data_IF_488424914440
#
_entry.id   IF_488424914440
#
_cell.length_a   1.000
_cell.length_b   1.000
_cell.length_c   1.000
_cell.angle_alpha   90.00
_cell.angle_beta   90.00
_cell.angle_gamma   90.00
#
_symmetry.space_group_name_H-M   'P 1'
#
loop_
_entity.id
_entity.type
_entity.pdbx_description
1 polymer ?
#
# COMPACT_ATOMS: atom_id res chain seq x y z
N UNK A 1 -8.97 -49.65 15.08
CA UNK A 1 -8.63 -48.59 16.55
C UNK A 1 -9.35 -47.28 15.07
N UNK A 2 -10.50 -46.94 15.49
CA UNK A 2 -10.42 -45.73 14.87
C UNK A 2 -10.22 -44.58 16.01
N UNK A 3 -9.46 -44.02 15.28
CA UNK A 3 -8.78 -42.79 15.83
C UNK A 3 -9.72 -41.54 15.27
N UNK A 4 -10.69 -41.13 16.20
CA UNK A 4 -11.70 -40.13 15.88
C UNK A 4 -10.44 -38.74 16.47
N UNK A 5 -10.62 -38.17 15.48
CA UNK A 5 -9.57 -36.32 15.50
C UNK A 5 -10.51 -35.73 16.24
N UNK A 6 -10.59 -35.39 17.63
CA UNK A 6 -11.38 -34.27 18.39
C UNK A 6 -10.39 -33.27 18.08
N UNK A 7 -11.57 -32.03 17.48
CA UNK A 7 -11.34 -31.01 17.81
C UNK A 7 -10.34 -30.25 16.87
N UNK A 8 -10.28 -29.92 15.95
CA UNK A 8 -9.94 -28.61 15.07
C UNK A 8 -11.08 -27.78 15.62
N UNK A 9 -10.73 -26.41 16.51
CA UNK A 9 -11.51 -25.71 17.06
C UNK A 9 -11.66 -24.45 15.59
N UNK A 10 -12.82 -24.81 15.21
CA UNK A 10 -12.95 -23.55 13.89
C UNK A 10 -12.65 -22.02 13.81
N UNK A 11 -11.83 -21.90 13.66
CA UNK A 11 -11.66 -20.34 13.71
C UNK A 11 -12.63 -19.86 13.56
N UNK A 12 -12.96 -18.63 14.35
CA UNK A 12 -14.41 -17.63 13.82
C UNK A 12 -13.53 -16.91 12.67
N UNK A 13 -14.30 -17.45 12.11
CA UNK A 13 -13.90 -16.50 10.50
C UNK A 13 -14.03 -14.73 10.95
N UNK A 14 -12.77 -14.17 10.75
CA UNK A 14 -12.76 -12.65 10.57
C UNK A 14 -13.48 -11.94 9.06
N UNK A 15 -14.32 -11.35 9.41
CA UNK A 15 -14.74 -10.38 8.56
C UNK A 15 -14.00 -8.74 8.73
N UNK A 16 -13.28 -8.32 7.91
CA UNK A 16 -12.64 -7.11 7.75
C UNK A 16 -13.02 -6.16 7.50
N UNK A 17 -13.20 -5.02 8.31
CA UNK A 17 -13.63 -3.65 7.42
C UNK A 17 -12.34 -3.01 6.63
N UNK A 18 -12.41 -2.14 5.91
CA UNK A 18 -11.64 -1.73 5.36
C UNK A 18 -12.06 -0.26 4.85
N UNK A 19 -10.95 0.32 5.74
CA UNK A 19 -11.44 2.16 5.81
C UNK A 19 -9.40 2.53 4.81
N UNK A 20 -9.80 3.36 4.01
CA UNK A 20 -8.79 4.56 3.11
C UNK A 20 -9.10 5.75 3.34
N UNK A 21 -7.53 6.32 3.45
CA UNK A 21 -7.58 7.67 4.21
C UNK A 21 -6.55 8.03 3.27
N UNK A 22 -6.84 9.10 2.52
CA UNK A 22 -5.62 10.22 1.99
C UNK A 22 -4.99 10.68 2.76
N UNK A 23 -3.46 10.16 3.03
CA UNK A 23 -2.79 10.63 4.36
C UNK A 23 -2.00 12.27 2.94
N UNK A 24 -2.21 12.50 2.28
CA UNK A 24 -1.45 13.61 1.35
C UNK A 24 -2.21 13.42 -0.08
N UNK A 25 -1.92 14.72 -0.82
CA UNK A 25 -2.37 15.07 -2.08
C UNK A 25 -0.92 14.91 -2.84
N UNK A 26 -0.60 14.90 -3.81
CA UNK A 26 0.64 14.90 -5.14
C UNK A 26 0.06 15.85 -5.70
N UNK A 27 0.68 17.06 -6.45
CA UNK A 27 0.11 18.01 -6.97
C UNK A 27 0.80 17.84 -8.13
N UNK A 28 -0.21 18.22 -9.52
CA UNK A 28 0.51 18.21 -10.63
C UNK A 28 1.39 16.92 -11.23
N UNK A 29 0.96 16.01 -10.82
CA UNK A 29 1.62 14.22 -11.42
C UNK A 29 1.40 14.80 -12.89
N UNK A 30 2.53 14.33 -13.63
CA UNK A 30 2.70 14.49 -14.96
C UNK A 30 1.94 13.02 -15.41
N UNK A 31 1.24 13.10 -16.04
CA UNK A 31 0.07 11.87 -17.02
C UNK A 31 1.24 10.45 -17.16
N UNK A 32 2.63 10.81 -17.67
CA UNK A 32 3.57 10.17 -18.13
C UNK A 32 4.30 8.95 -16.89
N UNK A 33 4.23 10.27 -16.12
CA UNK A 33 4.19 9.04 -14.37
C UNK A 33 3.29 8.22 -14.24
N UNK A 34 2.53 8.30 -14.15
CA UNK A 34 1.21 7.16 -14.33
C UNK A 34 1.23 6.34 -15.08
N UNK A 35 1.28 6.83 -16.40
CA UNK A 35 0.96 5.83 -17.21
C UNK A 35 1.88 5.86 -18.68
N UNK A 36 2.81 4.48 -18.31
CA UNK A 36 4.21 4.37 -19.53
C UNK A 36 3.59 4.93 -20.75
N UNK A 37 4.39 5.68 -21.68
CA UNK A 37 4.44 6.06 -23.01
C UNK A 37 3.44 7.33 -22.82
N UNK A 38 2.65 7.55 -22.19
CA UNK A 38 1.84 8.67 -22.71
C UNK A 38 2.17 9.93 -22.45
N UNK A 39 3.67 10.33 -22.36
CA UNK A 39 4.52 11.68 -23.11
C UNK A 39 4.24 11.75 -24.22
N UNK A 40 3.99 10.85 -25.23
CA UNK A 40 3.64 10.66 -26.85
C UNK A 40 2.42 11.05 -27.33
N UNK A 41 1.40 11.14 -26.13
CA UNK A 41 0.34 11.53 -25.92
C UNK A 41 -0.44 12.93 -26.45
N UNK A 42 -1.68 12.97 -27.12
CA UNK A 42 -2.10 14.85 -26.77
C UNK A 42 -2.28 15.28 -25.75
N UNK A 43 -2.46 14.45 -24.77
CA UNK A 43 -2.86 15.05 -23.48
C UNK A 43 -2.12 14.88 -22.05
N UNK A 44 -0.30 14.91 -22.69
CA UNK A 44 1.13 14.15 -21.78
C UNK A 44 1.29 15.56 -21.05
N UNK A 45 0.53 16.94 -21.50
CA UNK A 45 0.73 17.83 -20.73
C UNK A 45 -0.50 18.52 -19.61
N UNK A 46 -1.27 17.23 -19.37
CA UNK A 46 -2.04 18.08 -18.75
C UNK A 46 -2.19 17.07 -17.17
N UNK A 47 -1.51 17.27 -15.87
CA UNK A 47 -1.07 17.16 -14.79
C UNK A 47 -2.47 16.62 -14.11
N UNK A 48 -2.46 15.40 -13.43
CA UNK A 48 -3.21 15.49 -12.28
C UNK A 48 -2.91 15.45 -10.87
N UNK A 49 -3.64 16.01 -10.02
CA UNK A 49 -3.90 15.52 -8.66
C UNK A 49 -3.75 14.28 -8.46
N UNK A 50 -3.12 13.61 -7.50
CA UNK A 50 -3.04 11.96 -6.69
C UNK A 50 -3.15 12.03 -5.26
N UNK A 51 -3.78 11.58 -4.55
CA UNK A 51 -3.83 10.93 -3.34
C UNK A 51 -2.59 10.22 -3.20
N UNK A 52 -2.26 10.42 -2.27
CA UNK A 52 -1.41 9.67 -1.15
C UNK A 52 -2.15 8.33 -0.22
N UNK A 53 -2.59 7.21 -0.63
CA UNK A 53 -3.47 6.44 0.37
C UNK A 53 -2.94 5.43 1.26
N UNK A 54 -3.23 5.64 2.66
CA UNK A 54 -2.80 4.49 3.61
C UNK A 54 -4.27 3.43 3.85
N UNK A 55 -4.53 2.04 4.31
CA UNK A 55 -5.31 1.28 4.16
C UNK A 55 -5.64 1.18 5.37
N UNK A 56 -6.76 1.09 6.60
CA UNK A 56 -6.75 1.04 7.86
C UNK A 56 -7.76 -0.41 7.68
N UNK A 57 -7.38 -1.69 8.66
CA UNK A 57 -7.80 -2.85 8.58
C UNK A 57 -8.64 -3.16 9.94
N UNK A 58 -9.54 -3.29 9.74
CA UNK A 58 -10.05 -3.88 11.35
C UNK A 58 -10.92 -4.89 11.43
N UNK A 59 -10.72 -5.63 12.20
CA UNK A 59 -11.37 -6.85 12.59
C UNK A 59 -10.83 -8.09 13.80
N UNK A 60 -11.57 -8.84 14.01
CA UNK A 60 -11.12 -9.69 15.28
C UNK A 60 -10.46 -9.26 16.23
N UNK A 61 -10.54 -8.17 16.68
CA UNK A 61 -9.78 -7.22 17.47
C UNK A 61 -8.59 -6.50 16.96
N UNK A 62 -8.43 -7.02 16.30
CA UNK A 62 -6.98 -6.22 15.12
C UNK A 62 -7.12 -5.25 14.83
N UNK A 63 -6.31 -4.12 14.52
CA UNK A 63 -6.19 -3.08 13.96
C UNK A 63 -4.82 -3.34 13.41
N UNK A 64 -4.58 -3.35 12.01
CA UNK A 64 -3.62 -3.47 10.77
C UNK A 64 -3.83 -2.08 9.61
N UNK A 65 -2.36 -1.80 9.59
CA UNK A 65 -2.14 -0.57 8.34
C UNK A 65 -1.73 -1.04 7.42
N UNK A 66 -2.20 -0.42 6.32
CA UNK A 66 -0.78 -0.92 4.92
C UNK A 66 -0.77 0.39 4.70
N UNK A 67 0.69 0.13 4.41
CA UNK A 67 1.54 1.48 4.35
C UNK A 67 1.59 2.43 5.39
N UNK A 68 2.50 3.43 5.65
CA UNK A 68 2.27 4.27 6.87
C UNK A 68 2.23 6.23 6.41
N UNK A 69 2.45 6.44 4.41
CA UNK A 69 2.57 7.49 4.65
C UNK A 69 3.79 7.89 5.25
N UNK A 70 4.32 9.55 4.85
CA UNK A 70 5.51 9.85 4.38
C UNK A 70 5.81 11.46 5.88
N UNK A 71 6.77 11.78 6.25
CA UNK A 71 6.92 13.32 6.69
C UNK A 71 8.51 13.91 6.09
N UNK A 72 9.11 13.51 5.39
CA UNK A 72 10.25 13.98 5.00
C UNK A 72 10.03 15.36 4.64
N UNK A 73 10.24 16.68 5.28
CA UNK A 73 10.31 17.53 4.20
C UNK A 73 10.69 17.77 2.86
N UNK A 74 11.82 17.26 2.65
CA UNK A 74 12.58 17.35 1.06
C UNK A 74 11.76 16.57 0.37
N UNK A 75 11.16 15.59 0.45
CA UNK A 75 10.25 14.13 -0.09
C UNK A 75 8.61 15.22 -0.72
N UNK A 76 8.19 15.98 0.71
CA UNK A 76 7.10 16.86 0.82
C UNK A 76 7.69 17.67 -0.54
N UNK A 77 8.60 18.40 -0.19
CA UNK A 77 8.94 19.46 -1.37
C UNK A 77 9.27 18.85 -2.59
N UNK A 78 10.42 18.19 -2.82
CA UNK A 78 10.50 17.66 -4.49
C UNK A 78 9.48 16.94 -4.92
N UNK A 79 8.48 16.08 -4.22
CA UNK A 79 7.21 15.60 -5.06
C UNK A 79 5.85 16.58 -4.72
N UNK A 80 6.36 17.86 -4.49
CA UNK A 80 5.07 18.83 -4.76
C UNK A 80 3.77 18.30 -3.94
N UNK A 81 4.13 17.70 -2.45
CA UNK A 81 2.96 17.20 -1.77
C UNK A 81 2.38 17.90 -0.83
N UNK A 82 1.23 18.30 -0.72
CA UNK A 82 0.24 18.81 0.23
C UNK A 82 -0.73 18.39 0.99
N UNK A 83 -1.13 18.37 2.06
CA UNK A 83 -1.93 18.10 2.86
C UNK A 83 -1.62 17.14 3.77
N UNK A 84 -0.02 17.04 4.31
CA UNK A 84 0.42 15.58 4.36
C UNK A 84 0.51 15.48 6.17
N UNK A 85 -0.50 14.57 6.04
CA UNK A 85 -0.76 13.77 7.30
C UNK A 85 0.11 12.67 7.96
N UNK A 86 0.00 13.57 9.73
CA UNK A 86 0.60 12.57 10.38
C UNK A 86 -0.01 11.18 11.03
N UNK A 87 0.37 10.06 11.24
CA UNK A 87 -0.39 8.95 11.71
C UNK A 87 -1.91 9.58 12.85
N UNK A 88 -1.25 10.06 14.17
CA UNK A 88 -2.27 10.43 14.94
C UNK A 88 -3.25 10.90 13.86
N UNK A 89 -2.98 11.89 13.31
CA UNK A 89 -4.08 12.40 12.29
C UNK A 89 -5.11 11.32 11.61
N UNK A 90 -4.67 10.77 10.84
CA UNK A 90 -5.14 9.86 9.60
C UNK A 90 -6.00 8.56 10.34
N UNK A 91 -5.16 8.40 11.82
CA UNK A 91 -5.92 7.29 12.85
C UNK A 91 -6.91 8.05 13.64
N UNK A 92 -6.87 8.97 13.35
CA UNK A 92 -8.04 9.98 14.68
C UNK A 92 -9.45 9.51 14.36
N UNK A 93 -10.12 9.80 13.48
CA UNK A 93 -11.58 9.36 12.42
C UNK A 93 -11.86 8.13 12.92
N UNK A 94 -11.06 7.20 13.35
CA UNK A 94 -11.67 5.64 13.88
C UNK A 94 -11.15 5.65 15.36
N UNK A 95 -10.71 6.21 15.74
CA UNK A 95 -10.81 6.78 17.17
C UNK A 95 -9.19 5.49 17.69
N UNK A 96 -8.29 5.39 16.74
CA UNK A 96 -7.18 4.36 17.04
C UNK A 96 -5.77 6.01 16.78
N UNK A 97 -5.00 5.22 17.97
CA UNK A 97 -3.63 5.73 18.13
C UNK A 97 -2.93 5.09 17.42
N UNK A 98 -1.31 5.52 17.12
CA UNK A 98 -0.68 4.57 16.17
C UNK A 98 0.29 3.61 17.20
N UNK A 99 0.08 3.42 18.67
CA UNK A 99 0.21 2.47 19.57
C UNK A 99 -1.11 1.07 19.61
N UNK A 100 -1.68 1.36 19.27
CA UNK A 100 -2.93 0.38 19.12
C UNK A 100 -2.64 -0.20 17.82
N UNK A 101 -1.39 -0.30 16.99
CA UNK A 101 -1.75 -0.20 15.59
C UNK A 101 -1.26 -1.88 15.49
N UNK A 102 -1.47 -3.27 15.22
CA UNK A 102 -0.86 -4.63 15.53
C UNK A 102 0.08 -4.79 14.75
N UNK A 103 -0.39 -4.52 13.26
CA UNK A 103 0.60 -4.95 12.44
C UNK A 103 0.75 -3.51 11.40
N UNK A 104 1.79 -3.46 10.48
CA UNK A 104 2.13 -2.45 9.45
C UNK A 104 2.47 -3.64 8.44
N UNK A 105 1.52 -3.53 7.29
CA UNK A 105 1.68 -4.04 6.08
C UNK A 105 2.52 -3.48 4.72
N UNK A 106 4.11 -3.20 4.73
CA UNK A 106 4.21 -2.24 3.75
C UNK A 106 4.34 -3.03 2.21
N UNK A 107 3.62 -2.13 1.52
CA UNK A 107 3.50 -2.40 -0.03
C UNK A 107 4.58 -2.87 -0.52
N UNK A 108 5.78 -1.75 -0.30
CA UNK A 108 6.83 -1.19 -0.93
C UNK A 108 7.82 -0.55 -0.10
N UNK A 109 8.80 -0.10 -0.32
CA UNK A 109 10.06 0.67 0.64
C UNK A 109 10.27 2.19 -0.38
N UNK A 110 9.14 2.60 -1.19
CA UNK A 110 8.99 4.62 -1.48
C UNK A 110 9.23 4.98 -0.08
N UNK A 111 9.26 5.98 -0.15
CA UNK A 111 9.25 7.22 0.93
C UNK A 111 8.01 7.52 1.23
N UNK A 112 7.06 7.26 0.38
CA UNK A 112 5.47 7.62 0.72
C UNK A 112 4.91 6.67 1.37
N UNK A 113 5.50 5.66 0.83
CA UNK A 113 5.22 4.34 2.02
C UNK A 113 5.41 3.71 3.26
N UNK A 114 6.55 3.86 3.07
CA UNK A 114 7.45 3.56 4.53
C UNK A 114 7.75 4.75 5.27
N UNK A 115 7.91 5.83 5.01
CA UNK A 115 8.03 7.66 5.83
C UNK A 115 7.52 7.33 7.13
N UNK A 116 6.76 6.75 7.90
CA UNK A 116 6.25 6.76 8.90
C UNK A 116 6.55 6.15 9.92
N UNK A 117 7.07 4.79 9.70
CA UNK A 117 7.03 3.40 9.90
C UNK A 117 7.70 3.34 11.45
N UNK A 118 8.52 4.56 11.81
CA UNK A 118 8.84 4.68 13.40
C UNK A 118 8.24 5.50 14.21
N UNK A 119 6.45 5.42 13.89
CA UNK A 119 5.61 5.83 14.58
C UNK A 119 4.91 4.73 15.35
N UNK A 120 5.23 3.48 14.76
CA UNK A 120 4.39 2.59 15.25
C UNK A 120 5.11 1.41 15.74
N UNK A 121 5.11 1.97 17.30
CA UNK A 121 6.51 1.09 17.97
C UNK A 121 5.99 -0.57 18.40
N UNK A 122 4.58 -0.64 18.63
CA UNK A 122 4.25 -1.78 18.86
C UNK A 122 3.71 -2.97 17.46
N UNK A 123 3.53 -2.74 16.52
CA UNK A 123 3.36 -3.36 15.18
C UNK A 123 4.82 -4.32 14.75
N UNK A 124 4.20 -5.37 14.05
CA UNK A 124 4.88 -5.90 13.63
C UNK A 124 4.94 -5.81 12.34
N UNK A 125 5.98 -5.60 11.64
CA UNK A 125 6.08 -4.93 9.82
C UNK A 125 6.66 -6.14 9.10
N UNK A 126 6.01 -6.33 7.91
CA UNK A 126 5.68 -7.00 7.17
C UNK A 126 6.33 -6.60 5.79
N UNK A 127 7.19 -7.15 5.44
CA UNK A 127 7.60 -6.38 3.75
C UNK A 127 8.36 -7.54 2.76
N UNK A 128 8.07 -7.62 2.10
CA UNK A 128 8.78 -8.85 0.98
C UNK A 128 9.99 -8.77 1.06
N UNK A 129 10.69 -9.83 1.46
CA UNK A 129 12.46 -10.39 1.30
C UNK A 129 12.93 -9.65 0.14
N UNK A 130 12.46 -9.90 -1.44
CA UNK A 130 12.73 -9.49 -2.02
C UNK A 130 12.74 -7.85 -2.37
N UNK A 131 11.68 -7.11 -1.75
CA UNK A 131 11.72 -5.71 -1.69
C UNK A 131 12.85 -5.19 -0.73
N UNK A 132 13.39 -5.96 0.28
CA UNK A 132 14.04 -5.03 1.43
C UNK A 132 15.41 -5.84 0.66
N UNK A 133 16.06 -7.02 0.23
CA UNK A 133 16.94 -7.57 -0.69
C UNK A 133 17.47 -6.48 -1.78
N UNK A 134 16.53 -6.11 -2.60
CA UNK A 134 16.40 -4.64 -3.45
C UNK A 134 17.14 -3.36 -3.43
N UNK A 135 16.31 -3.09 -2.58
CA UNK A 135 16.64 -1.65 -1.90
C UNK A 135 17.66 -1.65 -1.25
N UNK A 136 18.23 -2.70 -0.78
CA UNK A 136 19.43 -2.50 -0.24
C UNK A 136 20.93 -2.58 -0.66
N UNK A 137 20.76 -3.78 -1.57
CA UNK A 137 21.72 -3.44 -3.01
C UNK A 137 21.70 -2.46 -3.59
N UNK A 138 20.49 -1.45 -4.38
CA UNK A 138 20.95 -0.60 -4.77
C UNK A 138 21.22 0.47 -4.50
N UNK A 139 21.03 0.42 -2.94
CA UNK A 139 21.34 1.71 -2.12
C UNK A 139 22.84 1.63 -1.99
N UNK A 140 23.37 0.49 -2.37
CA UNK A 140 24.93 0.18 -1.73
C UNK A 140 25.33 0.54 -3.46
N UNK A 141 25.00 0.86 -4.42
CA UNK A 141 25.58 0.97 -5.90
C UNK A 141 25.94 2.14 -5.88
N UNK A 142 27.07 3.07 -6.94
CA UNK A 142 27.79 4.08 -6.98
C UNK A 142 26.65 5.36 -6.93
N UNK A 143 27.52 6.62 -6.98
CA UNK A 143 26.13 7.69 -7.28
C UNK A 143 26.27 7.48 -8.91
N UNK A 144 26.52 6.91 -9.53
CA UNK A 144 26.05 6.83 -11.43
C UNK A 144 24.78 6.18 -11.27
N UNK A 145 24.31 5.13 -10.82
CA UNK A 145 23.34 4.63 -10.49
C UNK A 145 22.35 5.36 -9.41
N UNK A 146 22.47 6.68 -9.23
CA UNK A 146 21.31 7.10 -8.04
C UNK A 146 19.83 7.45 -8.88
N UNK A 147 19.61 7.58 -9.94
CA UNK A 147 18.13 6.87 -10.52
C UNK A 147 17.49 5.79 -9.99
N UNK A 148 18.32 4.72 -9.78
CA UNK A 148 17.52 3.45 -9.17
C UNK A 148 17.19 3.52 -7.90
N UNK A 149 17.50 5.09 -7.03
CA UNK A 149 16.99 4.79 -5.36
C UNK A 149 16.26 6.39 -5.42
N UNK A 150 16.04 7.34 -6.37
CA UNK A 150 15.35 8.24 -6.40
C UNK A 150 13.99 8.46 -5.39
N UNK A 151 13.35 7.34 -5.16
CA UNK A 151 12.20 7.09 -4.60
C UNK A 151 12.34 6.13 -3.30
N UNK A 152 13.72 6.21 -3.03
CA UNK A 152 14.21 5.37 -1.92
C UNK A 152 14.46 6.69 -0.91
N UNK A 153 14.08 7.01 0.82
CA UNK A 153 14.64 7.56 1.59
C UNK A 153 15.68 6.81 2.41
N UNK A 154 16.94 6.79 2.37
CA UNK A 154 18.10 6.52 3.29
C UNK A 154 17.85 6.26 4.19
N UNK A 155 17.07 6.82 5.11
CA UNK A 155 16.41 7.03 6.60
C UNK A 155 15.58 6.03 6.63
N UNK A 156 14.82 5.83 5.81
CA UNK A 156 13.66 4.44 5.92
C UNK A 156 14.01 3.23 5.83
N UNK A 157 15.53 3.17 5.19
CA UNK A 157 16.17 2.14 6.01
C UNK A 157 16.50 1.61 6.81
N UNK A 158 17.51 2.57 7.93
CA UNK A 158 17.65 2.32 8.50
C UNK A 158 16.80 2.37 10.04
N UNK A 159 15.61 3.14 9.63
CA UNK A 159 14.47 2.49 10.61
C UNK A 159 14.40 1.58 10.19
N UNK A 160 14.11 0.79 9.68
CA UNK A 160 13.78 -1.06 9.06
C UNK A 160 14.68 -1.97 10.09
N UNK A 161 16.05 -1.28 9.83
CA UNK A 161 16.97 -2.05 10.18
C UNK A 161 16.64 -2.45 11.98
N UNK A 162 16.12 -0.96 12.49
CA UNK A 162 15.87 -0.89 14.22
C UNK A 162 14.60 -1.52 14.30
N UNK A 163 13.55 -1.80 13.40
CA UNK A 163 12.31 -2.97 13.31
C UNK A 163 12.78 -3.97 13.62
N UNK A 164 14.07 -4.36 12.81
CA UNK A 164 14.60 -5.77 12.47
C UNK A 164 15.26 -6.00 14.16
N UNK A 165 16.03 -4.76 14.44
CA UNK A 165 16.92 -4.95 16.12
C UNK A 165 15.85 -5.93 16.88
N UNK A 166 14.71 -5.08 16.46
CA UNK A 166 13.47 -5.17 18.14
C UNK A 166 12.83 -6.45 17.63
N UNK A 167 13.27 -7.51 16.20
CA UNK A 167 12.45 -8.40 16.51
C UNK A 167 10.83 -8.26 16.27
N UNK A 168 10.60 -7.30 15.17
CA UNK A 168 9.44 -6.66 14.42
C UNK A 168 9.28 -7.15 13.52
N UNK A 169 10.20 -6.62 12.99
CA UNK A 169 10.60 -7.32 11.33
C UNK A 169 10.53 -9.16 10.59
N UNK A 170 9.31 -8.73 9.97
CA UNK A 170 8.78 -10.21 9.46
C UNK A 170 9.10 -9.63 7.74
N UNK A 171 10.20 -10.83 7.14
CA UNK A 171 10.08 -11.06 5.90
C UNK A 171 8.82 -12.08 5.23
N UNK A 172 8.21 -11.28 4.44
CA UNK A 172 6.68 -11.79 3.42
C UNK A 172 7.58 -13.11 2.44
N UNK A 173 6.73 -13.66 1.85
CA UNK A 173 7.22 -14.15 0.78
C UNK A 173 5.99 -14.45 0.00
N UNK A 174 6.24 -14.38 -1.51
CA UNK A 174 4.98 -14.81 -2.44
C UNK A 174 3.77 -15.89 -1.68
N UNK A 175 2.48 -15.09 -1.39
CA UNK A 175 1.62 -16.59 -1.18
C UNK A 175 1.36 -16.55 0.01
N UNK A 176 1.83 -15.99 1.22
CA UNK A 176 1.81 -15.73 2.69
C UNK A 176 0.05 -15.90 2.98
N UNK A 177 -0.37 -16.84 2.86
CA UNK A 177 -1.87 -17.03 3.50
C UNK A 177 -2.10 -17.20 4.75
N UNK A 178 -3.37 -16.25 5.25
CA UNK A 178 -3.67 -16.40 6.73
C UNK A 178 -2.92 -15.70 7.65
N UNK A 179 -1.85 -14.58 7.28
CA UNK A 179 -1.26 -14.04 8.17
C UNK A 179 -1.71 -13.41 9.27
N UNK A 180 -2.77 -12.90 9.19
CA UNK A 180 -4.48 -13.31 10.20
C UNK A 180 -5.21 -13.51 9.72
N UNK A 181 -6.53 -14.31 10.26
CA UNK A 181 -7.55 -15.07 9.18
C UNK A 181 -7.95 -14.43 8.48
N UNK A 182 -7.67 -14.32 7.33
CA UNK A 182 -8.45 -13.61 5.86
C UNK A 182 -7.97 -12.24 5.46
N UNK A 183 -6.61 -12.47 5.36
CA UNK A 183 -5.38 -11.15 5.34
C UNK A 183 -4.10 -12.07 4.87
N UNK A 184 -4.03 -11.96 3.15
CA UNK A 184 -3.24 -12.83 2.71
C UNK A 184 -2.30 -11.60 1.75
N UNK A 185 -0.87 -12.16 1.79
CA UNK A 185 -0.08 -10.97 1.29
C UNK A 185 0.61 -12.02 -0.11
N UNK A 186 0.74 -11.35 -1.42
CA UNK A 186 1.22 -12.09 -2.17
C UNK A 186 2.19 -10.85 -3.37
N UNK A 187 3.59 -11.48 -3.64
CA UNK A 187 4.11 -10.34 -4.78
C UNK A 187 3.52 -9.90 -6.09
N UNK A 188 3.75 -8.53 -6.16
CA UNK A 188 3.31 -7.87 -7.56
C UNK A 188 4.18 -7.15 -7.77
N UNK A 189 5.58 -7.76 -8.27
CA UNK A 189 6.78 -6.75 -8.46
C UNK A 189 6.70 -5.94 -10.19
N UNK A 190 7.55 -5.17 -10.06
CA UNK A 190 7.53 -4.45 -11.12
C UNK A 190 7.89 -2.86 -11.07
N UNK A 191 6.83 -2.49 -10.22
CA UNK A 191 6.83 -1.53 -9.77
C UNK A 191 8.56 -1.15 -8.79
N UNK A 192 8.46 -1.59 -8.00
CA UNK A 192 9.98 -1.81 -7.42
C UNK A 192 10.52 -3.46 -7.18
N UNK A 193 11.24 -4.18 -7.00
CA UNK A 193 12.03 -5.57 -6.45
C UNK A 193 10.74 -6.10 -6.13
N UNK A 194 10.30 -6.13 -5.19
CA UNK A 194 9.10 -6.81 -4.78
C UNK A 194 8.07 -6.35 -4.03
N UNK A 195 7.23 -5.09 -4.21
CA UNK A 195 5.98 -4.85 -4.45
C UNK A 195 4.90 -6.07 -4.16
N UNK A 196 4.07 -6.03 -2.75
CA UNK A 196 3.35 -6.83 -2.43
C UNK A 196 1.94 -6.27 -2.16
N UNK A 197 1.15 -7.20 -2.54
CA UNK A 197 -0.16 -6.42 -2.63
C UNK A 197 -1.17 -7.25 -0.99
N UNK A 198 -2.30 -6.98 -0.92
CA UNK A 198 -2.97 -7.51 0.68
C UNK A 198 -4.23 -7.52 -0.18
N UNK A 199 -4.42 -9.28 -0.13
CA UNK A 199 -5.95 -9.76 0.01
C UNK A 199 -6.34 -9.76 1.19
N UNK A 200 -7.80 -9.17 1.23
CA UNK A 200 -8.45 -8.71 2.49
C UNK A 200 -10.13 -9.68 2.30
N UNK A 201 -10.22 -10.25 3.50
CA UNK A 201 -11.10 -11.16 3.29
C UNK A 201 -12.69 -10.21 3.96
N UNK A 202 -13.57 -9.93 2.84
CA UNK A 202 -14.95 -9.00 3.62
C UNK A 202 -16.12 -9.86 4.14
N UNK A 203 -16.96 -9.44 4.59
CA UNK A 203 -18.57 -9.25 3.94
C UNK A 203 -18.99 -9.70 2.61
N UNK A 204 -18.13 -8.93 1.85
CA UNK A 204 -18.73 -8.30 0.80
C UNK A 204 -17.58 -9.05 -0.21
N UNK A 205 -16.58 -9.87 0.08
CA UNK A 205 -16.18 -10.45 -0.69
C UNK A 205 -14.57 -10.17 -0.70
N UNK A 206 -13.59 -10.73 -1.13
CA UNK A 206 -12.00 -10.60 -1.67
C UNK A 206 -12.02 -8.92 -1.95
N UNK A 207 -10.90 -8.50 -1.06
CA UNK A 207 -10.46 -6.91 -1.63
C UNK A 207 -9.33 -7.32 -1.92
N UNK A 208 -8.44 -6.38 -2.80
CA UNK A 208 -7.12 -6.40 -3.08
C UNK A 208 -6.75 -5.10 -2.70
N UNK A 209 -5.47 -4.86 -1.71
CA UNK A 209 -5.01 -3.23 -1.53
C UNK A 209 -3.86 -3.57 -2.15
N UNK A 210 -3.29 -2.27 -3.69
CA UNK A 210 -2.54 -2.99 -4.32
C UNK A 210 -1.06 -2.48 -3.97
N UNK A 211 -1.52 -1.11 -2.93
CA UNK A 211 0.15 -0.50 -2.98
C UNK A 211 0.25 0.08 -4.65
N UNK A 212 1.37 0.50 -5.23
CA UNK A 212 1.78 0.55 -6.44
C UNK A 212 2.21 -0.03 -7.00
N UNK A 213 1.58 -1.46 -7.00
CA UNK A 213 1.35 -2.68 -7.76
C UNK A 213 0.56 -1.65 -8.65
N UNK A 214 -0.34 -0.73 -8.75
CA UNK A 214 -1.08 -0.14 -9.45
C UNK A 214 -1.48 1.46 -8.97
N UNK A 215 -0.98 2.51 -9.80
CA UNK A 215 -1.76 3.57 -9.29
C UNK A 215 -2.95 4.04 -9.25
N UNK A 216 -3.75 3.77 -10.63
CA UNK A 216 -5.15 3.73 -11.00
C UNK A 216 -5.44 2.63 -11.43
N UNK A 217 -7.26 2.45 -11.33
CA UNK A 217 -7.60 1.20 -11.61
C UNK A 217 -7.63 1.68 -13.50
N UNK A 218 -7.07 2.38 -13.68
CA UNK A 218 -6.94 2.86 -14.98
C UNK A 218 -5.80 2.02 -15.93
N UNK A 219 -5.32 2.05 -15.36
CA UNK A 219 -3.48 1.26 -15.50
C UNK A 219 -3.87 -0.12 -15.95
N UNK A 220 -4.94 -0.87 -14.62
CA UNK A 220 -5.14 -2.51 -14.64
C UNK A 220 -6.27 -2.44 -15.89
N UNK A 221 -6.80 -1.43 -16.25
CA UNK A 221 -8.06 -1.95 -17.12
C UNK A 221 -7.52 -2.09 -18.38
N UNK A 222 -6.73 -0.87 -18.99
CA UNK A 222 -6.39 -0.52 -20.16
C UNK A 222 -5.00 -1.26 -19.93
N UNK A 223 -4.32 -1.98 -19.36
CA UNK A 223 -2.81 -2.94 -19.73
C UNK A 223 -1.74 -1.99 -19.71
N UNK A 224 -1.94 -1.11 -19.25
CA UNK A 224 -1.08 0.14 -19.09
C UNK A 224 -0.20 0.09 -18.14
N UNK A 225 1.34 -0.11 -18.21
CA UNK A 225 1.84 0.23 -17.21
C UNK A 225 2.09 1.95 -16.21
N UNK A 226 2.69 1.35 -15.22
CA UNK A 226 2.91 2.88 -14.86
C UNK A 226 3.90 3.65 -15.24
N UNK A 227 4.45 4.92 -15.50
CA UNK A 227 5.46 5.30 -15.86
C UNK A 227 6.89 5.47 -15.39
N UNK A 228 6.56 4.78 -13.77
CA UNK A 228 7.51 4.70 -13.35
C UNK A 228 7.56 2.81 -12.87
N UNK A 229 8.93 2.12 -12.89
CA UNK A 229 8.97 1.21 -12.67
C UNK A 229 10.45 0.37 -13.07
N UNK A 230 10.75 -0.86 -12.33
CA UNK A 230 11.66 -1.14 -12.20
C UNK A 230 11.66 -2.37 -13.21
N UNK A 231 10.30 -2.95 -13.95
CA UNK A 231 10.57 -3.82 -15.32
C UNK A 231 8.69 -3.52 -15.41
N UNK A 232 8.55 -3.13 -16.71
CA UNK A 232 6.89 -2.93 -17.44
C UNK A 232 6.32 -4.39 -17.52
N UNK A 233 7.00 -5.66 -17.78
CA UNK A 233 6.47 -6.97 -18.21
C UNK A 233 5.79 -7.46 -16.77
N UNK A 234 6.75 -6.95 -15.87
CA UNK A 234 6.52 -7.30 -14.05
C UNK A 234 4.86 -6.84 -13.77
N UNK A 235 5.16 -5.96 -13.95
CA UNK A 235 3.77 -4.45 -13.88
C UNK A 235 2.44 -5.24 -14.58
N UNK A 236 2.86 -5.81 -15.75
CA UNK A 236 1.45 -6.27 -16.52
C UNK A 236 0.99 -7.32 -16.01
N UNK A 237 1.65 -8.37 -15.51
CA UNK A 237 1.94 -9.48 -14.77
C UNK A 237 0.91 -9.35 -13.21
N UNK A 238 1.56 -8.02 -12.72
CA UNK A 238 0.83 -8.20 -11.59
C UNK A 238 -0.27 -7.49 -11.43
N UNK A 239 -0.80 -6.71 -12.62
CA UNK A 239 -2.35 -6.39 -12.83
C UNK A 239 -3.55 -7.66 -13.48
N UNK A 240 -2.54 -8.45 -13.88
CA UNK A 240 -3.41 -10.03 -14.16
C UNK A 240 -3.92 -10.43 -12.83
N UNK A 241 -2.62 -10.88 -12.32
CA UNK A 241 -2.40 -11.26 -10.94
C UNK A 241 -3.19 -10.53 -9.80
N UNK A 242 -3.34 -9.00 -9.73
CA UNK A 242 -4.45 -8.06 -9.06
C UNK A 242 -5.97 -8.75 -9.13
N UNK A 243 -6.43 -9.00 -10.59
CA UNK A 243 -7.44 -8.91 -10.70
C UNK A 243 -7.90 -10.71 -10.96
N UNK A 244 -7.02 -11.66 -10.93
CA UNK A 244 -7.31 -13.06 -10.37
C UNK A 244 -7.21 -12.97 -8.54
N UNK A 245 -6.91 -12.18 -7.53
CA UNK A 245 -7.02 -11.95 -6.59
C UNK A 245 -8.37 -11.08 -6.29
N UNK A 246 -8.55 -10.40 -6.79
CA UNK A 246 -9.95 -10.03 -7.14
C UNK A 246 -11.45 -10.48 -7.43
N UNK A 247 -11.04 -12.12 -7.63
CA UNK A 247 -12.27 -12.79 -8.79
C UNK A 247 -12.40 -12.13 -9.62
N UNK A 248 -11.53 -11.44 -10.11
CA UNK A 248 -12.19 -10.71 -11.85
C UNK A 248 -12.70 -9.45 -11.53
N UNK A 249 -12.93 -9.27 -10.38
CA UNK A 249 -13.87 -7.74 -9.97
C UNK A 249 -12.99 -6.38 -9.87
N UNK A 250 -12.85 -5.92 -10.54
CA UNK A 250 -12.05 -4.29 -10.55
C UNK A 250 -12.67 -3.78 -9.36
N UNK A 251 -14.25 -3.63 -9.37
CA UNK A 251 -14.57 -2.82 -8.49
C UNK A 251 -14.03 -3.55 -6.48
N UNK A 252 -12.95 -4.50 -7.01
CA UNK A 252 -12.53 -4.82 -5.38
C UNK A 252 -11.27 -4.90 -5.42
N UNK A 253 -10.44 -4.40 -5.88
CA UNK A 253 -9.48 -3.49 -6.43
C UNK A 253 -9.38 -1.67 -5.91
N UNK A 254 -8.30 -1.97 -4.62
CA UNK A 254 -8.08 -0.32 -3.96
C UNK A 254 -6.68 0.12 -4.70
N UNK A 255 -6.87 0.92 -5.19
CA UNK A 255 -5.14 1.47 -5.90
C UNK A 255 -5.50 2.74 -4.83
N UNK A 256 -3.45 2.61 -5.15
CA UNK A 256 -2.83 3.80 -4.27
C UNK A 256 -3.21 5.53 -4.58
N UNK A 257 -3.38 5.58 -5.66
CA UNK A 257 -3.19 7.10 -6.20
C UNK A 257 -4.24 7.52 -7.27
N UNK A 258 -5.62 7.00 -7.42
CA UNK A 258 -6.63 7.28 -7.92
C UNK A 258 -7.74 7.78 -7.32
N UNK A 259 -7.44 9.34 -7.66
CA UNK A 259 -7.73 10.74 -7.68
C UNK A 259 -9.42 10.09 -7.47
N UNK A 260 -10.09 9.64 -8.88
CA UNK A 260 -11.40 9.03 -8.85
C UNK A 260 -11.79 8.32 -8.49
N UNK A 261 -11.55 6.92 -7.39
CA UNK A 261 -11.50 5.62 -6.48
C UNK A 261 -12.68 6.13 -5.58
N UNK A 262 -12.22 7.22 -4.80
CA UNK A 262 -13.27 7.64 -3.56
C UNK A 262 -14.60 7.85 -4.06
N UNK A 263 -14.63 8.37 -5.07
CA UNK A 263 -15.93 9.06 -5.14
C UNK A 263 -17.07 8.01 -5.77
N UNK A 264 -16.99 6.55 -5.95
CA UNK A 264 -17.37 5.50 -6.25
C UNK A 264 -17.81 4.59 -5.11
N UNK A 265 -17.58 5.48 -3.53
CA UNK A 265 -18.40 4.77 -2.45
C UNK A 265 -18.98 5.84 -1.33
N UNK A 266 -20.56 5.73 -1.77
CA UNK A 266 -21.44 6.95 -1.00
C UNK A 266 -21.15 7.12 0.77
N UNK A 267 -20.02 6.60 0.68
CA UNK A 267 -19.44 6.50 2.76
C UNK A 267 -18.04 7.27 2.26
N UNK A 268 -17.66 7.96 1.43
CA UNK A 268 -16.44 9.04 1.10
C UNK A 268 -16.67 10.28 1.95
N UNK A 269 -15.84 10.55 2.83
CA UNK A 269 -16.35 12.04 3.58
C UNK A 269 -14.85 12.65 3.43
N UNK A 270 -15.17 13.82 3.86
CA UNK A 270 -13.20 14.87 4.30
C UNK A 270 -13.41 14.66 5.69
N UNK A 271 -12.07 14.67 5.81
CA UNK A 271 -11.49 14.59 7.12
C UNK A 271 -11.98 16.16 8.09
N UNK A 272 -12.28 16.20 8.85
CA UNK A 272 -12.76 17.64 9.64
C UNK A 272 -11.64 18.48 9.47
N UNK A 273 -12.20 19.40 9.35
CA UNK A 273 -11.29 20.79 8.59
C UNK A 273 -9.91 20.51 7.45
N UNK A 274 -9.88 19.38 7.14
CA UNK A 274 -9.21 19.42 6.02
C UNK A 274 -9.30 18.66 4.60
N UNK A 275 -8.77 18.99 3.31
CA UNK A 275 -9.18 18.48 2.63
C UNK A 275 -9.57 16.62 2.49
N UNK A 276 -8.13 16.06 2.23
CA UNK A 276 -7.91 14.97 2.55
C UNK A 276 -9.53 14.50 2.82
N UNK A 277 -9.62 13.27 1.78
CA UNK A 277 -10.50 12.34 2.46
C UNK A 277 -10.54 11.63 3.08
N UNK A 278 -11.37 10.47 3.57
CA UNK A 278 -11.75 9.24 4.58
C UNK A 278 -12.77 8.47 3.66
N UNK A 279 -12.71 6.91 2.88
CA UNK A 279 -13.47 6.21 2.88
C UNK A 279 -13.88 4.89 3.43
N UNK A 280 -14.94 4.86 4.11
CA UNK A 280 -15.72 3.39 4.53
C UNK A 280 -15.74 2.56 3.59
N UNK A 281 -15.41 1.56 2.97
CA UNK A 281 -15.36 0.58 1.92
C UNK A 281 -15.98 -0.73 2.35
N UNK A 282 -15.74 -1.09 3.26
CA UNK A 282 -16.73 -1.99 4.00
C UNK A 282 -16.92 -1.43 5.23
N UNK A 283 -18.76 -1.57 5.20
CA UNK A 283 -19.50 -0.94 6.60
C UNK A 283 -20.04 -2.37 7.09
N UNK A 284 -20.66 -2.59 8.17
CA UNK A 284 -21.16 -3.28 9.00
C UNK A 284 -22.57 -3.19 8.61
#
# INVERSE_FOLDING_TARGET
>A
MNYVWKGVKKMKEICWKITVVEHCIFKDVGRGQTFYGAHNQKNADFPEDQPGNVTILQGGGYNILVDTGFKNPQFIEAYNAENVLKPETYLKPLNLHPDQIDAVLLSHLHYDHVGNIDCFKNAKVYVQRTELEGWQWSAGLSEDYKLLNCYLDPEDLKKLEQVKKEGRLILSEDGMENIFPGIDLYLAKGHSYGTQVVRVKTKNGRYVVTGDAAYTLENIITMTPMGYGIDQLDQLQSFEKILMLADGNINKVIPAHDLAWPTRFKSTEKLEGLPNRITFVTQN
#
